data_IF_758183287520
#
_entry.id   IF_758183287520
#
_cell.length_a   1.000
_cell.length_b   1.000
_cell.length_c   1.000
_cell.angle_alpha   90.00
_cell.angle_beta   90.00
_cell.angle_gamma   90.00
#
_symmetry.space_group_name_H-M   'P 1'
#
loop_
_entity.id
_entity.type
_entity.pdbx_description
1 polymer ?
#
# COMPACT_ATOMS: atom_id res chain seq x y z
N UNK A 1 -16.89 12.12 -6.84
CA UNK A 1 -16.38 11.56 -6.72
C UNK A 1 -15.25 11.52 -5.82
N UNK A 2 -14.47 10.65 -5.51
CA UNK A 2 -13.69 10.55 -4.58
C UNK A 2 -12.07 10.50 -5.06
N UNK A 3 -11.04 11.09 -4.66
CA UNK A 3 -9.67 10.74 -5.16
C UNK A 3 -9.43 9.91 -4.88
N UNK A 4 -8.90 9.79 -6.39
CA UNK A 4 -7.76 8.54 -6.08
C UNK A 4 -6.39 8.46 -5.80
N UNK A 5 -6.08 7.49 -5.03
CA UNK A 5 -4.92 7.36 -4.51
C UNK A 5 -4.27 5.88 -4.40
N UNK A 6 -2.40 5.79 -4.83
CA UNK A 6 -2.19 4.82 -5.24
C UNK A 6 -1.48 4.70 -4.01
N UNK A 7 -1.73 3.52 -3.54
CA UNK A 7 -0.51 2.87 -2.84
C UNK A 7 0.59 1.61 -3.51
N UNK A 8 1.60 1.36 -2.91
CA UNK A 8 2.73 0.63 -3.30
C UNK A 8 2.98 -0.13 -2.48
N UNK A 9 2.97 -1.40 -2.50
CA UNK A 9 3.84 -2.13 -2.00
C UNK A 9 5.30 -2.03 -0.92
N UNK A 10 6.16 -1.60 -1.38
CA UNK A 10 6.91 -1.35 -0.98
C UNK A 10 6.98 -0.22 0.44
N UNK A 11 5.77 0.52 0.32
CA UNK A 11 5.07 1.40 1.43
C UNK A 11 5.37 0.35 2.41
N UNK A 12 4.73 -0.59 2.81
CA UNK A 12 4.90 -1.93 4.02
C UNK A 12 5.88 -2.26 3.94
N UNK A 13 7.10 -2.33 3.48
CA UNK A 13 7.72 -3.14 3.42
C UNK A 13 9.16 -3.02 4.81
N UNK A 14 8.94 -3.91 5.25
CA UNK A 14 9.81 -4.13 6.21
C UNK A 14 11.07 -4.36 6.27
N UNK A 15 11.19 -4.66 5.30
CA UNK A 15 12.88 -5.18 5.02
C UNK A 15 13.26 -3.93 4.49
N UNK A 16 12.59 -2.61 3.66
CA UNK A 16 13.37 -1.58 2.87
C UNK A 16 13.21 -0.33 4.14
N UNK A 17 14.24 0.46 4.40
CA UNK A 17 14.23 1.42 5.16
C UNK A 17 13.69 2.55 4.76
N UNK A 18 13.47 3.59 5.42
CA UNK A 18 11.94 4.69 4.72
C UNK A 18 12.74 5.60 3.76
N UNK A 19 14.23 5.55 3.42
CA UNK A 19 15.24 6.37 2.40
C UNK A 19 14.39 5.33 1.00
N UNK A 20 14.15 3.77 1.09
CA UNK A 20 14.11 2.96 -0.26
C UNK A 20 12.88 2.72 -0.60
N UNK A 21 11.49 3.34 0.37
CA UNK A 21 10.31 3.75 0.30
C UNK A 21 9.21 2.89 1.20
N UNK A 22 9.81 2.50 2.01
CA UNK A 22 9.02 2.51 3.46
C UNK A 22 8.39 3.63 4.18
N UNK A 23 7.02 3.58 4.09
CA UNK A 23 6.37 4.75 4.67
C UNK A 23 5.69 4.44 6.28
N UNK A 24 5.47 3.25 6.51
CA UNK A 24 5.02 2.98 7.83
C UNK A 24 6.51 2.82 9.03
N UNK A 25 5.98 2.77 10.23
CA UNK A 25 6.89 2.34 11.13
C UNK A 25 7.04 0.87 11.15
N UNK A 26 8.11 0.55 11.19
CA UNK A 26 8.83 -1.17 11.66
C UNK A 26 7.67 -1.99 12.20
N UNK A 27 7.03 -1.85 13.33
CA UNK A 27 6.01 -1.90 14.06
C UNK A 27 4.83 -2.42 13.19
N UNK A 28 4.23 -1.88 12.28
CA UNK A 28 3.16 -1.81 11.51
C UNK A 28 3.82 -2.21 9.63
N UNK A 29 5.01 -2.30 9.61
CA UNK A 29 5.13 -3.18 8.23
C UNK A 29 5.19 -4.64 8.27
N UNK A 30 5.16 -5.24 7.06
CA UNK A 30 5.01 -6.59 7.12
C UNK A 30 5.96 -6.93 6.32
N UNK A 31 6.18 -8.14 6.69
CA UNK A 31 7.18 -8.75 5.93
C UNK A 31 6.64 -9.15 5.12
N UNK A 32 7.57 -8.76 3.51
CA UNK A 32 6.81 -9.23 2.07
C UNK A 32 5.64 -8.97 1.42
N UNK A 33 5.28 -7.59 2.05
CA UNK A 33 3.51 -7.00 1.78
C UNK A 33 3.49 -7.51 0.02
N UNK A 34 2.73 -7.92 -0.17
CA UNK A 34 1.66 -8.11 -1.34
C UNK A 34 1.07 -6.87 -1.93
N UNK A 35 1.00 -6.85 -3.20
CA UNK A 35 -0.28 -6.34 -3.87
C UNK A 35 -1.90 -6.92 -3.01
N UNK A 36 -2.05 -7.58 -3.29
CA UNK A 36 -3.22 -8.59 -2.52
C UNK A 36 -3.52 -8.85 -1.45
N UNK A 37 -2.44 -8.98 -0.56
CA UNK A 37 -2.73 -8.11 0.86
C UNK A 37 -2.93 -6.74 1.52
N UNK A 38 -2.56 -6.17 0.32
CA UNK A 38 -3.08 -4.37 0.13
C UNK A 38 -4.55 -4.39 0.22
N UNK A 39 -4.56 -4.85 -1.25
CA UNK A 39 -6.32 -5.07 -1.62
C UNK A 39 -6.99 -5.46 -0.92
N UNK A 40 -7.06 -6.96 -0.15
CA UNK A 40 -7.81 -7.19 1.19
C UNK A 40 -8.08 -6.85 2.12
N UNK A 41 -6.46 -5.46 2.92
CA UNK A 41 -6.76 -5.30 3.58
C UNK A 41 -7.28 -3.67 3.69
N UNK A 42 -7.37 -2.93 2.34
CA UNK A 42 -8.28 -1.75 2.03
C UNK A 42 -9.97 -2.52 2.17
N UNK A 43 -10.08 -3.38 1.07
CA UNK A 43 -11.76 -4.30 0.89
C UNK A 43 -11.98 -4.47 2.62
N UNK A 44 -11.08 -4.31 3.59
CA UNK A 44 -11.71 -4.71 5.54
C UNK A 44 -12.05 -3.85 5.44
N UNK A 45 -11.49 -2.98 5.18
CA UNK A 45 -11.83 -0.98 5.63
C UNK A 45 -13.26 -0.51 4.98
N UNK A 46 -13.91 -0.64 4.10
CA UNK A 46 -15.08 -0.35 3.44
C UNK A 46 -14.41 -0.07 2.38
N UNK A 47 -12.93 0.15 2.02
CA UNK A 47 -12.57 1.13 0.65
C UNK A 47 -12.73 0.23 -0.58
N UNK A 48 -13.18 1.68 -1.69
CA UNK A 48 -12.87 0.63 -2.99
C UNK A 48 -11.70 0.79 -3.79
N UNK A 49 -11.16 -0.24 -3.67
CA UNK A 49 -9.80 -0.56 -4.07
C UNK A 49 -9.92 -1.60 -5.34
N UNK A 50 -8.82 -1.56 -6.47
CA UNK A 50 -8.80 -1.97 -7.69
C UNK A 50 -7.22 -2.50 -7.51
N UNK A 51 -6.59 -3.21 -7.99
CA UNK A 51 -4.87 -3.89 -8.51
C UNK A 51 -4.85 -3.70 -9.62
N UNK A 52 -3.80 -2.83 -10.25
CA UNK A 52 -3.39 -2.91 -11.14
C UNK A 52 -2.00 -3.45 -11.72
N UNK A 53 -1.56 -3.87 -12.80
CA UNK A 53 -0.37 -4.37 -13.16
C UNK A 53 1.12 -3.01 -13.42
N UNK A 54 0.50 -2.37 -12.69
CA UNK A 54 1.44 -1.42 -12.59
C UNK A 54 2.73 -0.69 -11.21
N UNK A 55 3.75 -0.75 -11.90
CA UNK A 55 4.97 -1.07 -10.28
C UNK A 55 5.52 0.45 -10.02
N UNK A 56 5.94 0.38 -9.23
CA UNK A 56 6.93 1.72 -7.98
C UNK A 56 8.08 1.81 -9.03
N UNK A 57 8.02 2.97 -9.56
CA UNK A 57 9.28 3.78 -10.84
C UNK A 57 10.82 2.73 -10.36
N UNK A 58 11.27 2.89 -8.87
CA UNK A 58 12.32 2.34 -8.33
C UNK A 58 12.01 1.31 -7.95
N UNK A 59 10.86 0.34 -8.16
CA UNK A 59 10.98 -1.30 -7.86
C UNK A 59 10.28 -1.58 -8.81
N UNK A 60 10.77 -1.22 -10.34
CA UNK A 60 9.80 -1.88 -11.24
C UNK A 60 10.10 -3.36 -12.01
N UNK A 61 11.24 -3.87 -11.31
CA UNK A 61 11.49 -5.30 -11.79
C UNK A 61 10.84 -6.26 -10.95
N UNK A 62 10.35 -6.10 -9.92
CA UNK A 62 9.81 -6.75 -8.93
C UNK A 62 8.26 -7.33 -9.56
N UNK A 63 7.63 -6.08 -10.18
CA UNK A 63 6.24 -6.68 -10.73
C UNK A 63 5.26 -6.48 -9.95
N UNK A 64 5.45 -5.83 -8.72
CA UNK A 64 4.31 -6.32 -7.57
C UNK A 64 3.26 -5.40 -7.71
N UNK A 65 2.88 -4.54 -8.77
CA UNK A 65 1.40 -3.81 -9.17
C UNK A 65 1.67 -2.73 -8.34
N UNK A 66 -0.04 -2.50 -8.18
CA UNK A 66 -0.08 -1.35 -7.42
C UNK A 66 -1.88 -1.36 -7.11
N UNK A 67 -2.23 -0.83 -5.79
CA UNK A 67 -3.34 -0.32 -5.66
C UNK A 67 -3.85 0.86 -5.52
N UNK A 68 -5.02 0.87 -6.68
CA UNK A 68 -5.67 2.01 -6.35
C UNK A 68 -6.79 2.24 -5.94
N UNK A 69 -6.81 3.19 -4.31
CA UNK A 69 -8.25 3.56 -3.57
C UNK A 69 -8.64 4.37 -3.71
N UNK A 70 -10.21 4.58 -4.01
CA UNK A 70 -10.76 5.75 -3.86
C UNK A 70 -10.87 6.43 -2.00
N UNK A 71 -10.52 7.09 -1.83
CA UNK A 71 -10.59 7.87 -0.05
C UNK A 71 -10.70 9.33 -0.46
N UNK A 72 -10.87 10.21 0.53
CA UNK A 72 -11.30 11.14 1.16
C UNK A 72 -10.21 11.85 1.47
N UNK A 73 -9.36 11.46 2.88
CA UNK A 73 -8.91 11.87 4.05
C UNK A 73 -7.43 11.75 3.48
N UNK A 74 -6.37 12.17 4.30
CA UNK A 74 -4.59 12.36 3.70
C UNK A 74 -4.07 11.13 2.80
N UNK A 75 -2.77 11.10 1.72
CA UNK A 75 -2.81 10.12 1.37
C UNK A 75 -2.08 9.03 2.89
N UNK A 76 -1.03 9.51 3.76
CA UNK A 76 -0.88 9.27 4.60
C UNK A 76 -1.29 8.21 5.68
N UNK A 77 -2.25 8.94 6.07
CA UNK A 77 -3.19 8.49 6.71
C UNK A 77 -4.35 7.02 6.36
N UNK A 78 -4.26 6.96 5.17
CA UNK A 78 -4.52 5.96 4.18
C UNK A 78 -3.86 4.95 4.46
N UNK A 79 -2.30 5.11 4.15
CA UNK A 79 -1.47 4.41 4.47
C UNK A 79 -1.35 3.38 5.83
N UNK A 80 -1.20 4.54 7.02
CA UNK A 80 -1.35 4.16 8.52
C UNK A 80 -2.77 2.94 8.62
N UNK A 81 -3.74 3.24 8.34
CA UNK A 81 -5.14 2.93 8.03
C UNK A 81 -4.64 1.47 7.68
N UNK A 82 -4.42 0.63 6.35
CA UNK A 82 -3.95 0.17 5.69
C UNK A 82 -3.71 -1.10 6.00
N UNK A 83 -2.23 -0.22 6.94
CA UNK A 83 -1.12 -0.86 7.66
C UNK A 83 -1.70 -1.55 9.02
N UNK A 84 -2.25 -1.20 9.32
CA UNK A 84 -3.02 -1.42 10.85
C UNK A 84 -3.68 -2.64 10.40
N UNK A 85 -4.43 -3.19 8.96
CA UNK A 85 -5.42 -4.25 8.71
C UNK A 85 -4.70 -5.09 7.68
N UNK A 86 -3.36 -4.99 7.10
CA UNK A 86 -2.33 -5.70 6.77
C UNK A 86 -2.14 -6.84 8.15
N UNK A 87 -2.76 -8.16 8.10
CA UNK A 87 -2.91 -9.66 9.26
C UNK A 87 -3.08 -10.70 7.96
#
# INVERSE_FOLDING_TARGET
MDPERILYPCYFDRSLPRSKGRRVPAAMAQENPTAKAIHKAAKRLGLSARIEEASHPGHWLKKEGRIVVEYKGSKEELIRRVAGKIR
#
